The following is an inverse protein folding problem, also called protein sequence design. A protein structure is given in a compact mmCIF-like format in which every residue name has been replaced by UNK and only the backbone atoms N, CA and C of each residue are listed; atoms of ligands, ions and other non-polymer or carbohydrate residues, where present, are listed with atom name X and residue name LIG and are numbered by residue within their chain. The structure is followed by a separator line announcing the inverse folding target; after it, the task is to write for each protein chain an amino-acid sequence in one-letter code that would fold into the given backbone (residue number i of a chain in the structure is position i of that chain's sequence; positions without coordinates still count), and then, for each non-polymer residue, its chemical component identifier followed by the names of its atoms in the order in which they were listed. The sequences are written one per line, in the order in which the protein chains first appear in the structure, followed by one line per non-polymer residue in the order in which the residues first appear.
data_IF_753868901801
#
_entry.id   IF_753868901801
#
_cell.length_a   1.000
_cell.length_b   1.000
_cell.length_c   1.000
_cell.angle_alpha   90.00
_cell.angle_beta   90.00
_cell.angle_gamma   90.00
#
_symmetry.space_group_name_H-M   'P 1'
#
loop_
_entity.id
_entity.type
_entity.pdbx_description
1 polymer ?
#
# COMPACT_ATOMS: atom_id res chain seq x y z
N UNK A 1 1.53 -7.45 6.28
CA UNK A 1 1.34 -6.39 5.02
C UNK A 1 2.82 -6.46 4.35
N UNK A 2 3.24 -5.83 3.60
CA UNK A 2 4.48 -6.56 2.73
C UNK A 2 5.42 -4.94 3.18
N UNK A 3 4.65 -3.98 4.11
CA UNK A 3 5.09 -3.10 4.48
C UNK A 3 4.46 -2.96 5.79
N UNK A 4 5.57 -2.51 6.84
CA UNK A 4 5.20 -2.54 8.14
C UNK A 4 4.66 -0.99 8.59
N UNK A 5 5.27 -0.26 7.47
CA UNK A 5 4.65 1.03 8.15
C UNK A 5 4.32 1.54 6.11
N UNK A 6 3.37 2.66 6.12
CA UNK A 6 3.53 3.54 4.81
C UNK A 6 4.43 4.34 4.46
N UNK A 7 4.96 4.30 2.85
CA UNK A 7 5.94 4.91 2.59
C UNK A 7 5.71 5.71 1.76
N UNK A 8 6.01 6.95 1.42
CA UNK A 8 5.96 7.80 0.73
C UNK A 8 6.00 7.24 -1.21
N UNK A 9 4.71 7.73 -1.70
CA UNK A 9 4.57 7.49 -3.00
C UNK A 9 4.43 8.15 -3.96
N UNK A 10 3.75 8.04 -5.57
CA UNK A 10 3.39 9.13 -6.32
C UNK A 10 2.59 10.01 -5.34
N UNK A 11 1.93 11.43 -6.32
CA UNK A 11 0.96 12.37 -6.40
C UNK A 11 1.00 12.71 -4.76
N UNK A 12 2.27 12.61 -4.21
CA UNK A 12 2.28 13.47 -2.57
C UNK A 12 1.56 12.25 -1.63
N UNK A 13 1.37 11.00 -2.03
CA UNK A 13 0.60 9.85 -1.51
C UNK A 13 1.51 9.67 -0.06
N UNK A 14 0.66 8.77 0.63
CA UNK A 14 1.84 7.66 1.22
C UNK A 14 1.05 6.23 0.80
N UNK A 15 1.88 5.19 0.81
CA UNK A 15 1.22 3.78 0.03
C UNK A 15 1.30 2.23 0.74
N UNK A 16 1.05 1.77 1.00
CA UNK A 16 1.32 0.76 1.27
C UNK A 16 0.70 -0.69 0.95
N UNK A 17 1.51 -1.75 0.57
CA UNK A 17 1.22 -2.87 -0.16
C UNK A 17 0.74 -4.18 0.61
N UNK A 18 -0.33 -4.91 0.24
CA UNK A 18 -0.86 -6.18 0.92
C UNK A 18 -0.35 -7.16 0.36
N UNK A 19 -0.33 -8.11 1.16
CA UNK A 19 0.58 -9.11 0.71
C UNK A 19 -0.45 -10.14 -0.04
N UNK A 20 -0.42 -10.61 -1.48
CA UNK A 20 -1.65 -11.40 -2.48
C UNK A 20 -2.18 -12.87 -1.63
N UNK A 21 -1.21 -13.42 -0.56
CA UNK A 21 -1.29 -14.42 0.49
C UNK A 21 -2.69 -14.00 1.81
N UNK A 22 -2.84 -12.81 1.58
CA UNK A 22 -3.82 -12.46 2.45
C UNK A 22 -5.15 -12.14 1.77
N UNK A 23 -4.86 -11.84 0.52
CA UNK A 23 -6.26 -11.32 -0.76
C UNK A 23 -6.39 -12.17 -2.18
N UNK A 24 -6.63 -13.03 -2.00
CA UNK A 24 -6.72 -14.34 -3.34
C UNK A 24 -5.85 -14.14 -4.18
N UNK A 25 -4.89 -13.85 -3.91
CA UNK A 25 -3.72 -14.22 -5.31
C UNK A 25 -3.35 -12.65 -5.34
N UNK A 26 -4.15 -11.86 -5.38
CA UNK A 26 -4.20 -10.33 -5.95
C UNK A 26 -3.56 -9.34 -5.26
N UNK A 27 -2.48 -8.29 -5.65
CA UNK A 27 -1.44 -7.31 -5.08
C UNK A 27 -2.30 -6.25 -4.91
N UNK A 28 -2.62 -5.52 -3.96
CA UNK A 28 -3.54 -4.50 -3.56
C UNK A 28 -2.48 -3.45 -3.05
N UNK A 29 -2.49 -2.21 -3.68
CA UNK A 29 -1.70 -0.77 -3.66
C UNK A 29 -2.86 -0.19 -2.33
N UNK A 30 -2.98 0.55 -0.71
CA UNK A 30 -3.33 1.24 -0.30
C UNK A 30 -2.84 2.41 -0.67
N UNK A 31 -3.82 3.28 -0.87
CA UNK A 31 -3.08 5.10 -1.07
C UNK A 31 -4.23 5.93 -0.28
N UNK A 32 -2.87 6.73 0.69
CA UNK A 32 -3.75 7.75 1.56
C UNK A 32 -3.38 8.95 0.55
N UNK A 33 -4.13 10.27 0.11
CA UNK A 33 -3.65 11.66 0.35
C UNK A 33 -3.68 11.98 1.21
N UNK A 34 -2.08 12.69 1.44
CA UNK A 34 -1.83 13.46 2.50
C UNK A 34 -2.55 15.01 2.49
N UNK A 35 -3.04 15.48 1.67
CA UNK A 35 -3.67 16.70 1.59
C UNK A 35 -2.54 17.85 1.50
#
# INVERSE_FOLDING_TARGET
LLNEEPKKGADNKLVCFVHPKRTSGVLIELCQDLG
#
